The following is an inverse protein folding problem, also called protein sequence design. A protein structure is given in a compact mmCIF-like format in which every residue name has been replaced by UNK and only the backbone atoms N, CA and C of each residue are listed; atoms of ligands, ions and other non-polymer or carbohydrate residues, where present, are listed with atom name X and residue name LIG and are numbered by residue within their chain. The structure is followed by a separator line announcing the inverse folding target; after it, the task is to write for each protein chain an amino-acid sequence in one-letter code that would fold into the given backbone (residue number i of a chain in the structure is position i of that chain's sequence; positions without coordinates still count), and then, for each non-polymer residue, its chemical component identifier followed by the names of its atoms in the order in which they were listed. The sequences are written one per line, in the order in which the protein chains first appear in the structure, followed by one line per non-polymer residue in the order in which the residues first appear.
data_IF_269746175434
#
_entry.id   IF_269746175434
#
_cell.length_a   1.000
_cell.length_b   1.000
_cell.length_c   1.000
_cell.angle_alpha   90.00
_cell.angle_beta   90.00
_cell.angle_gamma   90.00
#
_symmetry.space_group_name_H-M   'P 1'
#
loop_
_entity.id
_entity.type
_entity.pdbx_description
1 polymer ?
#
# COMPACT_ATOMS: atom_id res chain seq x y z
N UNK A 1 -61.11 14.42 14.70
CA UNK A 1 -60.76 14.76 15.98
C UNK A 1 -59.12 14.59 16.52
N UNK A 2 -58.19 15.51 16.87
CA UNK A 2 -56.70 15.51 17.15
C UNK A 2 -55.49 15.09 16.04
N UNK A 3 -55.59 16.70 15.22
CA UNK A 3 -54.02 16.60 15.03
C UNK A 3 -53.31 16.69 16.28
N UNK A 4 -52.47 16.28 15.92
CA UNK A 4 -51.06 16.16 16.84
C UNK A 4 -49.13 16.53 15.88
N UNK A 5 -49.02 17.58 16.14
CA UNK A 5 -47.62 18.28 15.62
C UNK A 5 -47.03 17.91 16.49
N UNK A 6 -45.37 17.66 16.40
CA UNK A 6 -44.61 17.95 17.27
C UNK A 6 -43.32 18.05 16.65
N UNK A 7 -43.15 19.09 16.47
CA UNK A 7 -41.29 20.24 16.34
C UNK A 7 -41.33 19.99 17.37
N UNK A 8 -39.91 19.68 17.41
CA UNK A 8 -38.81 19.98 18.50
C UNK A 8 -37.32 20.17 17.78
N UNK A 9 -36.79 21.29 17.91
CA UNK A 9 -35.57 22.13 17.27
C UNK A 9 -34.40 21.23 17.30
N UNK A 10 -33.39 21.61 16.69
CA UNK A 10 -31.84 21.49 16.75
C UNK A 10 -31.17 22.55 17.61
N UNK A 11 -29.96 22.54 18.50
CA UNK A 11 -29.89 23.44 18.90
C UNK A 11 -28.21 23.92 18.16
N UNK A 12 -28.33 24.85 17.65
CA UNK A 12 -26.85 25.33 17.09
C UNK A 12 -25.69 25.51 18.41
N UNK A 13 -24.65 24.91 17.82
CA UNK A 13 -23.40 24.82 19.24
C UNK A 13 -22.41 25.58 18.13
N UNK A 14 -22.11 27.30 18.61
CA UNK A 14 -21.21 28.39 17.65
C UNK A 14 -19.65 27.66 18.18
N UNK A 15 -18.67 28.67 17.31
CA UNK A 15 -17.47 28.20 17.31
C UNK A 15 -16.76 28.64 18.66
N UNK A 16 -15.61 27.80 19.05
CA UNK A 16 -15.19 28.39 19.98
C UNK A 16 -13.62 28.93 19.67
N UNK A 17 -13.63 30.69 19.17
CA UNK A 17 -12.00 30.49 18.97
C UNK A 17 -11.00 30.56 19.71
N UNK A 18 -10.34 30.14 19.75
CA UNK A 18 -8.87 30.09 20.67
C UNK A 18 -7.74 30.56 19.79
N UNK A 19 -8.05 32.28 20.53
CA UNK A 19 -6.66 32.83 19.94
C UNK A 19 -5.24 32.15 20.69
N UNK A 20 -4.56 31.45 20.01
CA UNK A 20 -2.99 31.41 20.11
C UNK A 20 -2.33 32.57 19.61
N UNK A 21 -1.73 33.24 21.10
CA UNK A 21 -0.96 34.10 21.08
C UNK A 21 0.74 33.43 20.10
N UNK A 22 1.22 34.18 18.75
CA UNK A 22 2.12 34.18 18.54
C UNK A 22 3.51 34.27 19.43
N UNK A 23 4.49 33.26 19.78
CA UNK A 23 5.59 33.92 20.37
C UNK A 23 6.46 33.47 19.73
N UNK A 24 7.40 34.70 19.20
CA UNK A 24 8.49 34.97 18.21
C UNK A 24 9.36 35.15 19.57
N UNK A 25 10.25 33.86 19.00
CA UNK A 25 11.78 33.62 20.05
C UNK A 25 12.78 34.25 18.65
N UNK A 26 13.63 34.81 19.46
CA UNK A 26 14.91 35.52 18.18
C UNK A 26 15.56 34.41 17.33
N UNK A 27 15.47 33.83 16.93
CA UNK A 27 16.81 33.18 16.00
C UNK A 27 18.21 33.42 16.57
N UNK A 28 18.78 33.01 16.94
CA UNK A 28 20.41 32.69 17.80
C UNK A 28 21.15 32.52 16.33
N UNK A 29 21.83 33.87 15.99
CA UNK A 29 22.78 33.46 14.58
C UNK A 29 23.77 32.84 15.57
N UNK A 30 23.92 31.41 15.13
CA UNK A 30 25.01 30.47 15.22
C UNK A 30 25.82 31.03 14.36
N UNK A 31 27.70 30.78 14.68
CA UNK A 31 28.64 31.11 13.78
C UNK A 31 29.06 30.03 13.04
N UNK A 32 28.78 30.19 11.57
CA UNK A 32 29.66 28.94 10.65
C UNK A 32 30.89 29.11 10.97
N UNK A 33 31.59 27.83 11.10
CA UNK A 33 32.58 28.00 11.25
C UNK A 33 33.07 27.20 9.93
N UNK A 34 33.34 27.28 9.09
CA UNK A 34 34.33 27.41 7.36
C UNK A 34 35.31 26.36 8.31
N UNK A 35 35.52 25.06 7.68
CA UNK A 35 36.47 23.92 7.93
C UNK A 35 37.34 24.47 6.40
N UNK A 36 38.45 24.50 6.74
CA UNK A 36 39.29 24.70 5.71
C UNK A 36 39.53 23.82 4.56
N UNK A 37 39.77 24.52 3.54
CA UNK A 37 39.91 23.63 2.07
C UNK A 37 41.00 22.50 2.24
N UNK A 38 40.59 21.15 2.43
CA UNK A 38 41.64 20.08 2.18
C UNK A 38 42.09 20.51 0.45
N UNK A 39 43.51 20.07 -0.08
CA UNK A 39 43.86 20.29 -1.52
C UNK A 39 43.09 18.50 -2.29
N UNK A 40 42.56 19.13 -3.50
CA UNK A 40 42.14 18.29 -4.25
C UNK A 40 43.17 17.86 -5.11
N UNK A 41 43.35 16.33 -4.85
CA UNK A 41 44.52 15.32 -5.80
C UNK A 41 43.38 14.82 -6.74
N UNK A 42 43.50 15.20 -7.99
CA UNK A 42 43.51 14.70 -9.24
C UNK A 42 43.41 13.16 -9.52
N UNK A 43 42.85 12.05 -9.40
CA UNK A 43 43.33 10.53 -9.86
C UNK A 43 43.25 10.77 -11.44
N UNK A 44 44.37 10.43 -12.39
CA UNK A 44 44.34 10.37 -13.90
C UNK A 44 43.02 9.91 -14.70
N UNK A 45 42.86 9.84 -15.50
CA UNK A 45 42.17 9.46 -16.31
C UNK A 45 42.35 8.39 -17.04
N UNK A 46 41.69 7.01 -16.57
CA UNK A 46 42.70 5.72 -17.55
C UNK A 46 41.37 5.22 -18.22
N UNK A 47 41.53 5.90 -19.40
CA UNK A 47 41.06 5.27 -20.43
C UNK A 47 41.21 3.70 -20.63
N UNK A 48 39.80 2.87 -20.49
CA UNK A 48 39.53 1.55 -20.81
C UNK A 48 38.40 1.33 -21.92
N UNK A 49 38.85 1.55 -22.94
CA UNK A 49 37.84 0.91 -24.57
C UNK A 49 37.32 -0.54 -23.97
N UNK A 50 36.47 -0.95 -23.73
CA UNK A 50 35.78 -1.60 -23.67
C UNK A 50 34.49 -1.73 -24.91
N UNK A 51 34.62 -2.39 -25.64
CA UNK A 51 33.99 -2.91 -27.01
C UNK A 51 32.81 -3.98 -26.44
N UNK A 52 31.55 -3.37 -27.25
CA UNK A 52 30.99 -4.98 -27.37
C UNK A 52 29.68 -4.88 -27.07
N UNK A 53 28.40 -4.76 -27.84
CA UNK A 53 27.37 -5.61 -28.57
C UNK A 53 25.73 -5.05 -27.76
N UNK A 54 24.80 -5.03 -28.41
CA UNK A 54 23.20 -4.59 -27.51
C UNK A 54 22.60 -6.14 -27.44
N UNK A 55 22.62 -6.27 -26.50
CA UNK A 55 21.69 -7.50 -25.68
C UNK A 55 20.48 -6.73 -25.30
N UNK A 56 19.25 -6.40 -25.61
CA UNK A 56 18.58 -6.32 -25.46
C UNK A 56 17.82 -7.56 -24.65
N UNK A 57 17.80 -8.10 -23.44
CA UNK A 57 16.75 -9.16 -22.76
C UNK A 57 15.88 -8.23 -21.99
N UNK A 58 14.71 -7.83 -22.32
CA UNK A 58 13.37 -7.65 -21.85
C UNK A 58 13.09 -8.71 -21.29
N UNK A 59 13.87 -8.75 -19.90
CA UNK A 59 13.01 -9.90 -19.04
C UNK A 59 11.84 -8.61 -18.15
N UNK A 60 10.87 -9.19 -18.96
CA UNK A 60 9.20 -8.70 -18.54
C UNK A 60 8.68 -9.84 -17.81
N UNK A 61 9.08 -9.85 -16.56
CA UNK A 61 8.54 -10.83 -15.01
C UNK A 61 7.36 -10.38 -15.25
N UNK A 62 6.25 -10.75 -16.23
CA UNK A 62 4.83 -11.25 -15.39
C UNK A 62 4.44 -12.49 -15.40
N UNK A 63 4.93 -12.48 -14.10
CA UNK A 63 4.47 -14.23 -13.46
C UNK A 63 2.60 -14.06 -13.31
N UNK A 64 2.53 -14.41 -14.68
CA UNK A 64 0.65 -14.76 -14.41
C UNK A 64 0.74 -16.12 -13.97
N UNK A 65 0.67 -15.34 -12.32
CA UNK A 65 -0.16 -16.95 -11.51
C UNK A 65 -1.77 -17.53 -12.05
N UNK A 66 -0.95 -18.58 -12.76
CA UNK A 66 -2.80 -18.58 -13.34
C UNK A 66 -3.23 -19.74 -12.05
N UNK A 67 -3.95 -18.89 -11.57
CA UNK A 67 -4.86 -19.18 -10.86
C UNK A 67 -6.07 -20.25 -11.43
N UNK A 68 -5.66 -21.36 -11.48
CA UNK A 68 -6.74 -22.31 -11.32
C UNK A 68 -7.46 -22.38 -10.96
N UNK A 69 -9.07 -21.96 -10.83
CA UNK A 69 -10.20 -22.19 -10.16
C UNK A 69 -10.14 -23.21 -9.75
N UNK A 70 -9.65 -22.96 -8.57
CA UNK A 70 -9.94 -25.13 -7.72
C UNK A 70 -11.87 -24.94 -7.89
N UNK A 71 -12.06 -26.28 -8.22
CA UNK A 71 -13.61 -26.12 -8.29
C UNK A 71 -13.94 -26.49 -7.39
N UNK A 72 -14.57 -26.30 -6.12
CA UNK A 72 -15.03 -26.30 -5.24
C UNK A 72 -16.39 -26.83 -5.24
N UNK A 73 -16.68 -28.04 -5.17
CA UNK A 73 -17.89 -28.47 -4.71
C UNK A 73 -18.87 -27.19 -3.85
N UNK A 74 -20.25 -27.42 -3.90
CA UNK A 74 -20.84 -26.53 -2.79
C UNK A 74 -21.80 -27.24 -2.01
N UNK A 75 -21.44 -28.59 -1.61
CA UNK A 75 -22.08 -28.74 -0.40
C UNK A 75 -20.81 -29.97 0.31
N UNK A 76 -20.40 -29.37 1.17
CA UNK A 76 -19.99 -29.94 2.04
C UNK A 76 -19.56 -29.43 3.56
N UNK A 77 -20.17 -29.70 4.36
CA UNK A 77 -20.12 -29.25 5.79
C UNK A 77 -19.37 -29.95 6.12
N UNK A 78 -18.36 -30.70 6.14
CA UNK A 78 -17.29 -31.01 6.75
C UNK A 78 -16.10 -30.57 7.34
N UNK A 79 -15.54 -30.34 8.30
CA UNK A 79 -14.59 -29.85 8.91
C UNK A 79 -13.76 -30.15 8.14
N UNK A 80 -13.10 -28.76 7.61
CA UNK A 80 -11.79 -29.34 6.61
C UNK A 80 -10.75 -29.52 7.57
N UNK A 81 -10.10 -30.42 7.56
CA UNK A 81 -8.53 -30.47 7.99
C UNK A 81 -7.88 -29.91 7.27
N UNK A 82 -6.85 -29.35 7.65
CA UNK A 82 -6.02 -28.07 6.47
C UNK A 82 -5.11 -28.79 5.42
N UNK A 83 -4.88 -30.14 5.56
CA UNK A 83 -4.11 -31.03 4.43
C UNK A 83 -4.88 -32.18 3.99
N UNK A 84 -5.09 -32.03 2.67
CA UNK A 84 -5.58 -33.03 1.95
C UNK A 84 -5.45 -34.39 2.08
N UNK A 85 -4.02 -34.71 3.14
CA UNK A 85 -3.65 -35.86 3.43
C UNK A 85 -4.56 -36.44 4.63
N UNK A 86 -5.35 -35.93 5.23
CA UNK A 86 -6.57 -36.00 5.95
C UNK A 86 -7.65 -36.05 5.62
N UNK A 87 -8.18 -37.14 4.58
CA UNK A 87 -9.54 -37.23 4.21
C UNK A 87 -10.16 -37.71 5.20
N UNK A 88 -11.65 -37.46 5.82
CA UNK A 88 -12.29 -37.74 7.20
C UNK A 88 -12.88 -39.49 6.49
N UNK A 89 -13.01 -39.39 5.14
CA UNK A 89 -13.34 -40.89 4.98
C UNK A 89 -12.45 -42.00 5.37
N UNK A 90 -11.12 -41.27 6.03
CA UNK A 90 -10.14 -42.60 6.68
C UNK A 90 -10.51 -42.71 7.92
N UNK A 91 -10.71 -41.78 8.67
CA UNK A 91 -10.76 -41.81 10.12
C UNK A 91 -12.28 -41.16 10.43
N UNK A 92 -12.98 -42.40 10.21
CA UNK A 92 -14.59 -42.32 10.35
C UNK A 92 -14.92 -41.72 12.16
N UNK A 93 -13.70 -42.41 13.11
CA UNK A 93 -14.08 -42.50 14.46
C UNK A 93 -13.80 -41.03 15.07
N UNK A 94 -12.74 -39.98 14.18
CA UNK A 94 -12.48 -38.75 14.24
C UNK A 94 -13.95 -38.03 14.41
N UNK A 95 -14.58 -38.31 13.40
CA UNK A 95 -15.99 -37.59 13.33
C UNK A 95 -16.88 -37.29 14.24
N UNK A 96 -16.86 -38.36 15.04
CA UNK A 96 -17.96 -38.27 16.04
C UNK A 96 -17.83 -37.67 17.85
N UNK A 97 -16.59 -37.01 17.26
CA UNK A 97 -16.52 -36.11 18.82
C UNK A 97 -16.65 -34.61 18.42
N UNK A 98 -17.29 -34.30 17.07
CA UNK A 98 -17.26 -32.95 16.64
C UNK A 98 -18.71 -32.28 17.15
N UNK A 99 -19.43 -32.65 17.62
CA UNK A 99 -21.06 -32.57 17.94
C UNK A 99 -21.16 -31.48 18.95
N UNK A 100 -19.90 -31.38 19.78
CA UNK A 100 -19.94 -30.11 20.77
C UNK A 100 -19.21 -28.78 20.56
N UNK A 101 -18.32 -28.71 19.70
CA UNK A 101 -18.20 -27.17 18.92
C UNK A 101 -19.08 -27.04 18.76
N UNK A 102 -19.47 -26.05 19.38
CA UNK A 102 -20.64 -24.66 19.07
C UNK A 102 -20.40 -24.03 17.36
N UNK A 103 -20.75 -24.83 16.56
CA UNK A 103 -20.67 -24.43 15.09
C UNK A 103 -21.12 -22.99 15.23
N UNK A 104 -20.74 -22.32 15.62
CA UNK A 104 -20.35 -20.77 15.18
C UNK A 104 -21.02 -20.49 13.54
N UNK A 105 -22.13 -20.28 12.86
CA UNK A 105 -22.42 -20.63 12.07
C UNK A 105 -21.89 -20.88 10.60
N UNK A 106 -21.00 -21.64 10.33
CA UNK A 106 -19.97 -21.73 10.02
C UNK A 106 -19.59 -21.67 8.22
N UNK A 107 -21.42 -21.75 7.78
CA UNK A 107 -21.39 -20.90 6.02
C UNK A 107 -21.87 -19.46 6.73
N UNK A 108 -22.26 -19.03 7.12
CA UNK A 108 -22.75 -17.62 7.26
C UNK A 108 -21.37 -17.27 7.25
N UNK A 109 -20.40 -17.10 8.41
CA UNK A 109 -18.82 -16.59 8.86
C UNK A 109 -17.81 -17.07 7.67
N UNK A 110 -18.29 -18.06 6.87
CA UNK A 110 -16.84 -18.20 5.60
C UNK A 110 -17.67 -17.09 4.48
N UNK A 111 -19.13 -16.84 4.37
CA UNK A 111 -19.40 -15.94 3.44
C UNK A 111 -19.31 -14.37 3.97
N UNK A 112 -18.68 -13.82 5.09
CA UNK A 112 -18.71 -12.95 5.58
C UNK A 112 -16.88 -12.62 5.74
N UNK A 113 -16.26 -14.01 5.69
CA UNK A 113 -14.79 -13.81 5.84
C UNK A 113 -14.75 -13.42 4.31
N UNK A 114 -15.46 -14.26 3.01
CA UNK A 114 -15.13 -13.90 1.83
C UNK A 114 -15.40 -12.50 1.45
N UNK A 115 -16.28 -11.99 2.14
CA UNK A 115 -16.59 -10.71 1.41
C UNK A 115 -15.86 -9.29 2.39
N UNK A 116 -15.33 -10.30 3.13
CA UNK A 116 -14.00 -9.36 3.51
C UNK A 116 -13.06 -9.10 2.78
N UNK A 117 -12.86 -10.31 2.39
CA UNK A 117 -11.42 -10.93 1.35
C UNK A 117 -11.38 -10.02 0.45
N UNK A 118 -12.45 -10.00 -0.32
CA UNK A 118 -12.84 -9.26 -1.32
C UNK A 118 -12.79 -7.40 -1.38
N UNK A 119 -13.56 -6.92 -0.36
CA UNK A 119 -12.98 -5.72 0.02
C UNK A 119 -11.85 -5.39 0.38
N UNK A 120 -10.70 -5.79 1.25
CA UNK A 120 -9.70 -5.71 1.19
C UNK A 120 -8.90 -5.85 -0.13
N UNK A 121 -9.24 -6.70 -0.86
CA UNK A 121 -8.88 -6.72 -2.41
C UNK A 121 -8.54 -5.41 -3.25
N UNK A 122 -10.26 -4.94 -3.03
CA UNK A 122 -10.68 -4.10 -3.90
C UNK A 122 -9.90 -2.67 -3.44
N UNK A 123 -10.08 -2.39 -2.08
CA UNK A 123 -9.03 -1.57 -1.43
C UNK A 123 -7.20 -1.08 -1.61
N UNK A 124 -7.06 -2.55 -2.12
CA UNK A 124 -5.23 -2.51 -2.30
C UNK A 124 -5.57 -2.05 -3.64
N UNK A 125 -6.29 -2.84 -4.70
CA UNK A 125 -6.29 -2.28 -6.28
C UNK A 125 -7.15 -0.73 -6.88
N UNK A 126 -8.03 -0.46 -5.43
CA UNK A 126 -8.45 1.41 -5.56
C UNK A 126 -7.13 1.86 -5.41
N UNK A 127 -6.15 1.59 -4.15
CA UNK A 127 -4.69 2.44 -4.14
C UNK A 127 -4.11 2.55 -5.15
N UNK A 128 -3.67 1.28 -5.48
CA UNK A 128 -2.52 0.95 -6.87
C UNK A 128 -2.88 1.72 -8.09
N UNK A 129 -4.62 2.39 -8.29
CA UNK A 129 -4.88 3.01 -9.11
C UNK A 129 -4.22 4.64 -9.03
N UNK A 130 -4.83 4.82 -7.07
CA UNK A 130 -4.05 6.12 -7.36
C UNK A 130 -3.15 6.76 -7.69
N UNK A 131 -2.37 5.44 -7.36
CA UNK A 131 -0.66 5.62 -7.59
C UNK A 131 -0.78 5.91 -8.68
N UNK A 132 -1.15 5.09 -9.94
CA UNK A 132 -1.02 4.98 -11.19
C UNK A 132 -1.41 6.39 -11.98
N UNK A 133 -2.22 6.79 -11.17
CA UNK A 133 -2.96 8.00 -11.84
C UNK A 133 -1.72 9.29 -11.22
N UNK A 134 -1.44 9.21 -10.11
CA UNK A 134 -0.52 10.04 -9.57
C UNK A 134 1.13 10.06 -10.38
N UNK A 135 1.35 9.06 -10.66
CA UNK A 135 2.29 8.87 -11.90
C UNK A 135 2.43 9.11 -13.12
N UNK A 136 0.86 9.42 -13.49
CA UNK A 136 0.44 10.07 -15.46
C UNK A 136 0.87 11.76 -14.67
N UNK A 137 0.38 11.98 -13.11
CA UNK A 137 0.08 13.58 -13.37
C UNK A 137 1.68 14.51 -13.07
N UNK A 138 2.51 13.36 -12.23
CA UNK A 138 3.58 13.54 -12.71
C UNK A 138 4.58 13.61 -14.23
N UNK A 139 4.44 12.48 -14.72
CA UNK A 139 4.54 12.72 -15.93
C UNK A 139 4.28 13.30 -17.26
N UNK A 140 2.78 14.26 -16.78
CA UNK A 140 2.61 15.68 -17.18
C UNK A 140 2.86 16.68 -16.82
N UNK A 141 3.19 16.64 -15.89
CA UNK A 141 3.76 17.62 -14.85
C UNK A 141 5.55 18.35 -15.68
N UNK A 142 6.21 16.96 -15.70
CA UNK A 142 7.88 16.75 -16.30
C UNK A 142 7.73 17.22 -17.72
N UNK A 143 6.68 16.41 -18.86
CA UNK A 143 6.65 16.74 -19.59
C UNK A 143 6.25 18.33 -20.20
N UNK A 144 5.66 19.39 -19.44
CA UNK A 144 5.47 20.38 -19.44
C UNK A 144 7.04 21.33 -19.02
N UNK A 145 7.70 21.06 -18.20
CA UNK A 145 8.58 21.54 -17.39
C UNK A 145 9.75 21.18 -18.44
N UNK A 146 9.66 20.28 -19.84
CA UNK A 146 10.57 19.91 -20.31
C UNK A 146 10.12 20.88 -21.69
N UNK A 147 8.98 20.81 -22.16
CA UNK A 147 8.72 22.12 -23.44
C UNK A 147 9.05 23.20 -23.03
N UNK A 148 8.74 23.63 -21.77
CA UNK A 148 9.08 25.23 -21.36
C UNK A 148 11.02 25.25 -21.19
N UNK A 149 11.65 24.38 -20.75
CA UNK A 149 13.00 24.31 -21.06
C UNK A 149 13.51 24.44 -22.83
N UNK A 150 12.98 23.40 -23.30
CA UNK A 150 13.16 23.78 -24.86
C UNK A 150 12.88 25.07 -25.36
N UNK A 151 12.01 25.26 -24.54
CA UNK A 151 11.56 26.65 -25.71
C UNK A 151 12.35 28.01 -25.39
N UNK A 152 12.40 27.97 -23.99
CA UNK A 152 13.75 28.80 -23.27
C UNK A 152 14.99 29.14 -24.26
N UNK A 153 15.09 28.08 -24.54
CA UNK A 153 16.08 28.36 -25.54
C UNK A 153 17.40 29.02 -25.42
N UNK A 154 17.64 29.12 -24.21
CA UNK A 154 19.10 30.14 -23.70
C UNK A 154 19.89 29.06 -22.95
N UNK A 155 21.07 29.19 -23.04
CA UNK A 155 22.02 28.53 -23.02
C UNK A 155 22.30 28.29 -21.05
N UNK A 156 23.51 27.76 -20.80
CA UNK A 156 22.93 27.03 -19.64
C UNK A 156 23.11 28.02 -17.91
N UNK A 157 23.12 29.11 -18.29
CA UNK A 157 22.96 30.39 -17.41
C UNK A 157 21.44 30.97 -16.98
N UNK A 158 20.70 30.10 -16.13
CA UNK A 158 19.64 30.96 -15.33
C UNK A 158 19.58 32.64 -15.20
N UNK A 159 20.27 33.25 -14.85
CA UNK A 159 20.41 34.89 -15.36
C UNK A 159 20.15 35.18 -16.74
N UNK A 160 20.26 34.59 -17.60
CA UNK A 160 20.00 34.82 -19.15
C UNK A 160 18.61 34.31 -19.34
N UNK A 161 17.66 33.44 -18.99
CA UNK A 161 16.14 34.03 -19.15
C UNK A 161 15.57 35.35 -18.45
N UNK A 162 14.40 35.34 -19.68
CA UNK A 162 13.55 36.81 -19.25
C UNK A 162 12.88 36.27 -17.47
N UNK A 163 12.44 37.44 -17.15
CA UNK A 163 11.87 37.19 -16.20
C UNK A 163 10.31 36.33 -15.80
N UNK A 164 9.53 36.54 -17.16
CA UNK A 164 8.59 35.77 -17.19
C UNK A 164 8.69 33.91 -17.31
N UNK A 165 9.95 34.32 -17.94
CA UNK A 165 10.51 32.85 -18.48
C UNK A 165 10.85 32.30 -17.89
N UNK A 166 11.44 32.64 -16.43
CA UNK A 166 11.72 32.26 -15.27
C UNK A 166 10.71 31.93 -14.16
N UNK A 167 9.99 32.97 -14.31
CA UNK A 167 8.81 32.44 -13.61
C UNK A 167 7.94 31.48 -13.88
N UNK A 168 7.99 31.24 -14.76
CA UNK A 168 6.72 29.99 -15.56
C UNK A 168 7.78 28.56 -15.52
N UNK A 169 9.02 28.91 -15.54
CA UNK A 169 9.96 27.60 -15.35
C UNK A 169 9.91 27.23 -13.71
N UNK A 170 10.01 27.99 -13.14
CA UNK A 170 9.98 28.00 -11.55
C UNK A 170 8.60 27.03 -11.21
N UNK A 171 7.11 28.13 -11.74
CA UNK A 171 6.28 27.20 -11.09
C UNK A 171 6.12 25.72 -11.73
N UNK A 172 6.73 25.44 -13.01
CA UNK A 172 7.08 24.20 -13.89
C UNK A 172 7.47 23.08 -12.91
N UNK A 173 8.91 23.50 -11.97
CA UNK A 173 9.45 23.03 -11.13
C UNK A 173 8.47 22.64 -9.89
N UNK A 174 7.82 23.42 -9.28
CA UNK A 174 7.40 23.34 -8.01
C UNK A 174 6.06 22.77 -8.47
N UNK A 175 5.53 22.05 -10.21
CA UNK A 175 4.10 21.27 -9.93
C UNK A 175 4.94 20.09 -9.88
N UNK A 176 6.29 19.88 -10.39
CA UNK A 176 6.98 18.60 -10.29
C UNK A 176 7.47 18.34 -9.11
N UNK A 177 7.66 19.46 -8.18
CA UNK A 177 7.64 18.49 -6.72
C UNK A 177 6.33 17.92 -6.38
N UNK A 178 5.34 19.11 -6.52
CA UNK A 178 4.23 18.61 -6.06
C UNK A 178 3.42 17.31 -6.55
N UNK A 179 3.41 16.98 -7.39
CA UNK A 179 3.43 15.48 -8.21
C UNK A 179 4.32 14.71 -7.95
N UNK A 180 5.36 14.70 -7.25
CA UNK A 180 6.43 14.08 -6.65
C UNK A 180 5.86 13.69 -5.15
N UNK A 181 5.40 14.91 -4.41
CA UNK A 181 5.36 14.59 -3.11
C UNK A 181 3.83 13.89 -3.26
N UNK A 182 2.95 13.48 -4.16
CA UNK A 182 1.76 13.59 -4.49
C UNK A 182 1.62 11.70 -5.12
N UNK A 183 2.80 11.67 -5.66
CA UNK A 183 3.16 10.15 -6.37
C UNK A 183 3.79 8.79 -4.66
N UNK A 184 4.68 10.07 -3.66
CA UNK A 184 5.43 9.60 -3.09
C UNK A 184 4.40 9.35 -1.89
N UNK A 185 3.41 10.25 -1.32
CA UNK A 185 2.15 9.68 -0.46
C UNK A 185 1.51 8.80 -0.97
N UNK A 186 1.11 8.45 -2.53
CA UNK A 186 0.15 7.80 -2.54
C UNK A 186 0.44 6.07 -2.77
N UNK A 187 2.39 6.24 -3.51
CA UNK A 187 3.06 5.10 -2.89
C UNK A 187 2.74 4.14 -1.50
N UNK A 188 3.08 5.63 -0.50
CA UNK A 188 3.04 5.01 1.17
C UNK A 188 1.59 4.51 1.62
N UNK A 189 0.51 5.29 0.75
CA UNK A 189 -0.94 4.86 1.20
C UNK A 189 -1.14 3.11 0.40
N UNK A 190 -0.51 2.81 -0.47
CA UNK A 190 -0.47 1.57 -1.43
C UNK A 190 -0.08 0.54 -0.23
N UNK A 191 1.19 0.61 -0.29
CA UNK A 191 2.15 0.03 0.57
C UNK A 191 1.64 0.05 1.93
N UNK A 192 0.91 0.59 2.37
CA UNK A 192 0.50 0.44 3.83
C UNK A 192 -1.15 -0.52 3.95
N UNK A 193 -1.81 -0.37 2.74
CA UNK A 193 -2.83 -1.23 2.12
C UNK A 193 -2.47 -2.63 2.49
N UNK A 194 -1.51 -2.94 1.40
CA UNK A 194 -0.72 -3.98 1.15
C UNK A 194 -0.39 -4.95 2.40
N UNK A 195 0.43 -4.11 2.96
CA UNK A 195 1.06 -4.35 4.55
C UNK A 195 -0.09 -5.21 5.16
N UNK A 196 -1.06 -4.22 5.73
CA UNK A 196 -2.07 -4.56 6.45
C UNK A 196 -2.85 -6.04 5.82
N UNK A 197 -2.95 -5.94 4.85
CA UNK A 197 -3.62 -7.22 3.79
C UNK A 197 -2.68 -8.50 4.41
N UNK A 198 -1.57 -8.79 4.31
CA UNK A 198 -0.60 -9.35 4.53
C UNK A 198 -0.48 -9.72 6.19
N UNK A 199 -1.02 -8.82 6.66
CA UNK A 199 -0.92 -9.09 8.10
C UNK A 199 -2.07 -10.15 8.24
N UNK A 200 -3.56 -9.21 7.72
CA UNK A 200 -4.74 -10.38 8.05
C UNK A 200 -4.05 -11.60 7.66
N UNK A 201 -4.38 -12.06 6.38
CA UNK A 201 -3.16 -13.20 5.60
C UNK A 201 -2.43 -14.18 6.64
N UNK A 202 -1.17 -13.33 7.44
CA UNK A 202 -0.45 -14.05 8.42
C UNK A 202 -1.69 -14.34 9.49
N UNK A 203 -2.50 -13.74 10.43
CA UNK A 203 -3.53 -14.23 11.14
C UNK A 203 -4.13 -15.60 11.11
N UNK A 204 -4.66 -15.73 9.63
CA UNK A 204 -5.50 -16.51 8.97
C UNK A 204 -4.79 -17.83 8.96
N UNK A 205 -3.66 -17.52 8.62
CA UNK A 205 -2.52 -19.05 8.93
C UNK A 205 -2.22 -19.15 10.49
N UNK A 206 -1.37 -18.02 11.55
CA UNK A 206 -1.81 -18.70 12.68
C UNK A 206 -3.02 -19.17 13.48
N UNK A 207 -4.23 -18.96 12.80
CA UNK A 207 -5.56 -19.40 13.46
C UNK A 207 -5.33 -21.32 12.75
N UNK A 208 -5.36 -21.05 11.58
CA UNK A 208 -4.91 -22.84 10.92
C UNK A 208 -3.72 -23.67 11.13
N UNK A 209 -3.02 -23.19 11.92
CA UNK A 209 -1.73 -24.01 12.57
C UNK A 209 -1.93 -23.94 14.28
N UNK A 210 -3.13 -23.32 14.46
CA UNK A 210 -3.58 -23.22 15.83
C UNK A 210 -4.11 -24.71 16.70
N UNK A 211 -5.25 -24.36 15.07
CA UNK A 211 -6.27 -25.49 15.05
C UNK A 211 -5.68 -26.67 14.71
N UNK A 212 -5.07 -26.93 13.41
CA UNK A 212 -4.50 -28.25 13.51
C UNK A 212 -3.61 -28.79 14.25
N UNK A 213 -2.76 -27.77 15.35
CA UNK A 213 -2.03 -28.49 16.44
C UNK A 213 -2.98 -28.91 17.72
N UNK A 214 -4.61 -28.20 17.50
CA UNK A 214 -5.57 -29.01 18.58
C UNK A 214 -5.96 -30.26 18.17
N UNK A 215 -6.33 -30.16 16.53
CA UNK A 215 -6.87 -31.47 16.56
C UNK A 215 -5.91 -32.59 16.06
N UNK A 216 -4.28 -32.39 15.92
CA UNK A 216 -3.19 -33.61 16.35
C UNK A 216 -3.12 -33.98 17.42
N UNK A 217 -3.47 -32.73 18.68
CA UNK A 217 -3.34 -32.99 20.13
C UNK A 217 -4.31 -34.20 20.31
N UNK A 218 -5.84 -33.69 19.69
CA UNK A 218 -6.76 -34.59 20.12
C UNK A 218 -6.67 -36.11 18.99
N UNK A 219 -6.18 -36.44 18.52
CA UNK A 219 -5.83 -37.46 17.99
C UNK A 219 -5.23 -38.67 18.44
N UNK A 220 -3.96 -37.86 19.05
CA UNK A 220 -2.71 -38.37 20.19
C UNK A 220 -3.47 -38.81 21.49
N UNK A 221 -4.52 -38.19 21.69
CA UNK A 221 -5.28 -38.73 22.88
C UNK A 221 -6.45 -39.53 22.57
N UNK A 222 -7.27 -39.92 21.25
CA UNK A 222 -7.58 -41.25 20.79
C UNK A 222 -7.03 -42.46 20.84
N UNK A 223 -5.80 -42.09 20.47
CA UNK A 223 -5.13 -43.55 20.18
C UNK A 223 -4.57 -44.26 21.48
N UNK A 224 -4.60 -43.27 22.61
CA UNK A 224 -4.21 -43.43 23.71
C UNK A 224 -5.19 -44.70 24.51
N UNK A 225 -6.76 -44.05 24.29
CA UNK A 225 -7.86 -44.86 24.71
C UNK A 225 -8.28 -46.32 24.38
#
# INVERSE_FOLDING_TARGET
MSVSDRTTTSPTSAPSNSNHATVLEPCGTLPVSVPPEAPTNDPEVSSSSASNDPKTLWLSGALRVRMEPLRHSPYSTQIVFPSDAFQMSAFPELALHCDQIELVKLKRDYLAANEYRATRTISVVRRRQQREQAEESKALALLEEAQLKRDASLGPRFAAYDPDTALKLAEAVLRVLQADETLTSSKILELREELSALEDELDEVKRRVEEATRQYGRVLLSLQA
#
